data_IF_249086702667
#
_entry.id   IF_249086702667
#
_cell.length_a   1.000
_cell.length_b   1.000
_cell.length_c   1.000
_cell.angle_alpha   90.00
_cell.angle_beta   90.00
_cell.angle_gamma   90.00
#
_symmetry.space_group_name_H-M   'P 1'
#
loop_
_entity.id
_entity.type
_entity.pdbx_description
1 polymer ?
#
# COMPACT_ATOMS: atom_id res chain seq x y z
N UNK A 1 11.11 -11.41 -30.64
CA UNK A 1 12.26 -11.16 -29.36
C UNK A 1 11.29 -11.19 -27.84
N UNK A 2 11.06 -12.07 -27.48
CA UNK A 2 10.69 -11.90 -26.27
C UNK A 2 11.72 -11.76 -25.13
N UNK A 3 11.72 -10.48 -24.78
CA UNK A 3 12.01 -10.01 -23.70
C UNK A 3 11.72 -10.42 -22.50
N UNK A 4 12.14 -11.66 -22.26
CA UNK A 4 11.86 -12.47 -20.73
C UNK A 4 12.68 -11.48 -20.01
N UNK A 5 11.63 -10.76 -19.17
CA UNK A 5 12.02 -9.55 -18.30
C UNK A 5 12.11 -10.98 -16.61
N UNK A 6 13.11 -11.26 -16.80
CA UNK A 6 13.69 -12.08 -15.73
C UNK A 6 13.06 -11.69 -14.09
N UNK A 7 11.88 -11.91 -13.54
CA UNK A 7 11.50 -11.92 -12.31
C UNK A 7 13.06 -11.13 -11.14
N UNK A 8 13.41 -10.24 -10.65
CA UNK A 8 13.91 -10.00 -9.79
C UNK A 8 13.35 -10.05 -8.64
N UNK A 9 13.92 -11.14 -7.81
CA UNK A 9 13.91 -11.53 -6.38
C UNK A 9 13.61 -9.89 -5.90
N UNK A 10 12.37 -9.87 -4.27
CA UNK A 10 11.95 -8.56 -4.39
C UNK A 10 12.95 -7.93 -3.59
N UNK A 11 13.53 -6.84 -3.73
CA UNK A 11 14.66 -6.05 -2.36
C UNK A 11 14.63 -5.85 -1.35
N UNK A 12 15.41 -6.45 -0.41
CA UNK A 12 15.86 -6.26 0.49
C UNK A 12 15.25 -4.37 0.99
N UNK A 13 15.02 -4.53 2.61
CA UNK A 13 15.15 -3.45 3.33
C UNK A 13 15.98 -2.00 2.90
N UNK A 14 17.16 -3.05 3.45
CA UNK A 14 18.49 -2.05 3.17
C UNK A 14 18.61 -1.65 1.49
N UNK A 15 17.97 -2.70 0.52
CA UNK A 15 18.03 -2.34 -1.17
C UNK A 15 16.83 -0.91 -1.22
N UNK A 16 16.09 -1.21 -0.50
CA UNK A 16 14.78 -0.45 -1.14
C UNK A 16 15.04 1.01 -0.34
N UNK A 17 15.86 1.01 0.91
CA UNK A 17 16.24 2.13 1.69
C UNK A 17 17.32 3.05 0.38
N UNK A 18 18.05 2.25 0.04
CA UNK A 18 18.89 2.51 -0.66
C UNK A 18 18.22 3.34 -2.30
N UNK A 19 17.09 2.50 -3.08
CA UNK A 19 16.59 2.97 -3.91
C UNK A 19 15.97 4.31 -3.57
N UNK A 20 15.53 4.61 -2.17
CA UNK A 20 14.40 5.81 -1.93
C UNK A 20 15.34 7.01 -1.76
N UNK A 21 16.70 6.56 -1.28
CA UNK A 21 17.79 7.64 -1.10
C UNK A 21 18.61 8.25 -2.39
N UNK A 22 18.84 7.26 -3.48
CA UNK A 22 18.90 7.63 -4.68
C UNK A 22 18.30 8.30 -5.91
N UNK A 23 16.84 8.12 -5.63
CA UNK A 23 15.71 9.07 -6.03
C UNK A 23 15.37 10.16 -5.35
N UNK A 24 16.00 10.87 -4.30
CA UNK A 24 16.33 12.09 -3.50
C UNK A 24 14.95 12.16 -2.61
N UNK A 25 14.15 10.95 -2.41
CA UNK A 25 13.02 10.83 -1.25
C UNK A 25 13.01 11.37 -0.62
N UNK A 26 12.35 12.20 -0.11
CA UNK A 26 12.20 13.06 1.28
C UNK A 26 12.30 12.15 2.73
N UNK A 27 13.07 12.49 3.75
CA UNK A 27 13.20 11.66 4.85
C UNK A 27 11.71 11.46 5.63
N UNK A 28 10.68 12.22 5.80
CA UNK A 28 9.46 12.09 6.10
C UNK A 28 8.75 10.83 4.88
N UNK A 29 8.86 11.52 4.24
CA UNK A 29 8.37 10.14 2.70
C UNK A 29 9.05 8.64 3.39
N UNK A 30 10.32 8.60 3.30
CA UNK A 30 10.73 7.30 3.94
C UNK A 30 10.22 7.39 5.17
N UNK A 31 10.02 7.92 5.99
CA UNK A 31 9.07 7.46 7.66
C UNK A 31 8.09 6.72 7.62
N UNK A 32 7.60 7.53 6.70
CA UNK A 32 6.21 7.44 6.22
C UNK A 32 5.67 5.46 5.46
N UNK A 33 6.67 5.39 4.58
CA UNK A 33 6.57 4.22 3.91
C UNK A 33 7.37 3.00 5.22
N UNK A 34 8.23 3.53 5.70
CA UNK A 34 8.74 2.24 7.00
C UNK A 34 7.71 2.14 8.34
N UNK A 35 6.30 3.13 8.35
CA UNK A 35 6.04 2.88 9.11
C UNK A 35 4.77 2.31 8.45
N UNK A 36 4.68 2.27 7.13
CA UNK A 36 3.55 1.19 6.86
C UNK A 36 4.37 0.30 6.34
N UNK A 37 5.30 -0.15 6.17
CA UNK A 37 6.05 -1.55 6.04
C UNK A 37 5.62 -2.48 7.09
N UNK A 38 5.74 -1.50 8.23
CA UNK A 38 5.40 -1.95 9.86
C UNK A 38 3.92 -2.45 10.16
N UNK A 39 3.22 -1.55 9.79
CA UNK A 39 1.54 -2.23 9.72
C UNK A 39 1.30 -2.89 8.64
N UNK A 40 2.28 -3.45 7.54
CA UNK A 40 2.28 -5.05 6.94
C UNK A 40 2.65 -6.25 7.64
N UNK A 41 3.74 -5.65 8.41
CA UNK A 41 4.18 -6.64 9.58
C UNK A 41 3.10 -7.26 10.07
N UNK A 42 2.46 -6.21 11.06
CA UNK A 42 1.29 -6.33 11.85
C UNK A 42 -0.03 -7.43 11.28
N UNK A 43 -0.25 -7.05 10.51
CA UNK A 43 -1.03 -7.27 9.58
C UNK A 43 -0.82 -8.85 8.93
N UNK A 44 0.74 -9.54 8.77
CA UNK A 44 0.66 -10.14 8.49
C UNK A 44 0.91 -11.38 9.49
N UNK A 45 1.37 -10.77 10.64
CA UNK A 45 1.44 -11.93 11.86
C UNK A 45 -0.17 -12.11 12.20
N UNK A 46 -0.92 -11.58 12.00
CA UNK A 46 -2.47 -11.52 11.84
C UNK A 46 -3.17 -13.28 11.14
N UNK A 47 -2.99 -12.80 9.95
CA UNK A 47 -2.73 -13.75 8.76
C UNK A 47 -2.14 -14.90 8.64
N UNK A 48 -1.28 -14.84 9.77
CA UNK A 48 -0.46 -16.06 9.73
C UNK A 48 -1.27 -17.19 10.15
N UNK A 49 -2.30 -17.37 10.72
CA UNK A 49 -3.02 -18.52 11.38
C UNK A 49 -4.05 -18.82 10.01
N UNK A 50 -4.32 -18.02 9.15
CA UNK A 50 -5.11 -18.01 7.80
C UNK A 50 -4.89 -18.91 7.01
N UNK A 51 -5.03 -19.10 6.16
CA UNK A 51 -4.44 -20.23 4.66
C UNK A 51 -4.57 -19.03 3.42
N UNK A 52 -4.43 -17.80 3.82
CA UNK A 52 -3.95 -16.83 2.63
C UNK A 52 -2.42 -16.91 2.30
N UNK A 53 -1.93 -17.19 0.69
CA UNK A 53 -0.90 -16.98 0.48
C UNK A 53 -0.79 -15.71 0.04
N UNK A 54 0.43 -15.37 0.39
CA UNK A 54 0.88 -13.74 0.07
C UNK A 54 1.59 -13.95 -0.29
N UNK A 55 2.88 -13.08 -0.89
CA UNK A 55 4.18 -12.83 -1.45
C UNK A 55 4.78 -11.78 -0.69
N UNK A 56 4.74 -12.20 0.78
CA UNK A 56 5.51 -10.79 1.82
C UNK A 56 6.70 -10.66 1.49
N UNK A 57 7.57 -10.93 0.88
CA UNK A 57 8.72 -10.45 0.34
C UNK A 57 8.30 -9.44 -0.34
N UNK A 58 6.89 -9.66 -1.64
CA UNK A 58 7.25 -8.35 -2.51
C UNK A 58 6.27 -7.40 -1.94
N UNK A 59 5.03 -7.79 -0.95
CA UNK A 59 4.41 -6.54 -0.36
C UNK A 59 5.37 -6.11 0.74
N UNK A 60 6.17 -6.52 1.60
CA UNK A 60 6.97 -5.07 2.31
C UNK A 60 7.66 -4.75 1.42
N UNK A 61 8.48 -5.12 0.26
CA UNK A 61 9.07 -4.03 -0.75
C UNK A 61 8.61 -2.88 -1.40
N UNK A 62 7.41 -3.25 -2.01
CA UNK A 62 5.97 -2.94 -2.17
C UNK A 62 5.69 -1.37 -0.97
N UNK A 63 5.72 -1.60 0.27
CA UNK A 63 5.41 -0.78 1.17
C UNK A 63 5.95 0.28 1.45
N UNK A 64 7.57 -0.14 1.57
CA UNK A 64 8.92 0.73 1.82
C UNK A 64 9.21 1.61 -0.03
N UNK A 65 8.26 1.09 -0.79
CA UNK A 65 9.00 1.63 -2.11
C UNK A 65 7.88 2.45 -2.78
N UNK A 66 6.45 2.70 -2.16
CA UNK A 66 4.70 2.88 -2.50
C UNK A 66 5.27 4.26 -3.40
N UNK A 67 6.24 4.97 -2.23
CA UNK A 67 5.62 6.87 -2.49
C UNK A 67 7.11 6.92 -3.38
N UNK A 68 8.03 5.98 -4.02
CA UNK A 68 9.05 6.50 -4.47
C UNK A 68 9.30 7.87 -5.50
N UNK A 69 8.08 8.09 -6.17
CA UNK A 69 8.13 9.17 -6.90
C UNK A 69 6.99 10.00 -6.40
N UNK A 70 6.93 10.49 -5.14
CA UNK A 70 5.66 10.76 -4.53
C UNK A 70 6.29 12.74 -4.95
N UNK A 71 6.92 12.90 -5.41
CA UNK A 71 7.15 14.34 -6.25
C UNK A 71 6.46 14.47 -6.94
N UNK A 72 6.42 13.41 -7.69
CA UNK A 72 5.91 13.66 -9.39
C UNK A 72 4.04 13.38 -9.56
N UNK A 73 3.56 14.28 -10.33
CA UNK A 73 1.75 13.87 -10.41
C UNK A 73 1.90 12.84 -11.32
N UNK A 74 0.59 12.25 -10.26
CA UNK A 74 0.80 10.37 -10.48
C UNK A 74 1.53 9.86 -10.12
N UNK A 75 2.26 10.34 -9.32
CA UNK A 75 3.47 9.83 -8.27
C UNK A 75 3.16 7.78 -8.11
N UNK A 76 2.25 6.88 -8.13
CA UNK A 76 1.64 5.84 -7.79
C UNK A 76 1.88 5.08 -9.77
N UNK A 77 1.60 5.37 -10.36
CA UNK A 77 2.11 5.24 -11.97
C UNK A 77 3.31 5.51 -12.13
N UNK A 78 3.65 6.79 -11.79
CA UNK A 78 5.65 7.05 -11.99
C UNK A 78 6.63 5.86 -11.32
N UNK A 79 6.01 5.78 -10.14
CA UNK A 79 6.73 4.72 -9.15
C UNK A 79 6.07 3.29 -9.68
N UNK A 80 5.22 3.33 -10.08
CA UNK A 80 5.26 1.65 -10.73
C UNK A 80 5.90 1.28 -11.98
N UNK A 81 5.65 2.68 -13.40
CA UNK A 81 6.65 2.17 -14.27
C UNK A 81 8.45 2.05 -13.67
N UNK A 82 8.96 2.87 -12.76
CA UNK A 82 10.30 3.14 -12.42
C UNK A 82 10.79 1.55 -12.36
N UNK A 83 9.95 0.79 -11.30
CA UNK A 83 10.12 -0.25 -10.72
C UNK A 83 9.91 -1.47 -11.66
N UNK A 84 8.95 -1.21 -12.28
CA UNK A 84 8.99 -2.12 -13.26
C UNK A 84 10.08 -2.28 -14.70
N UNK A 85 10.61 -1.26 -14.77
CA UNK A 85 11.75 -1.10 -15.47
C UNK A 85 13.00 -1.60 -15.03
N UNK A 86 13.03 -1.47 -13.57
CA UNK A 86 13.94 -2.18 -12.91
C UNK A 86 13.95 -3.67 -12.78
N UNK A 87 12.79 -4.66 -13.19
CA UNK A 87 12.50 -5.61 -13.16
C UNK A 87 11.77 -6.17 -12.09
N UNK A 88 11.26 -5.08 -11.26
CA UNK A 88 10.43 -5.41 -10.07
C UNK A 88 8.81 -5.33 -10.55
N UNK A 89 8.59 -6.33 -11.50
CA UNK A 89 7.28 -6.11 -11.51
C UNK A 89 5.97 -6.26 -10.79
N UNK A 90 6.05 -7.10 -10.02
CA UNK A 90 5.07 -7.39 -9.17
C UNK A 90 5.29 -6.29 -8.12
N UNK A 91 5.98 -5.65 -7.77
CA UNK A 91 5.97 -4.47 -6.66
C UNK A 91 5.27 -3.41 -7.52
N UNK A 92 5.86 -2.99 -8.60
CA UNK A 92 5.53 -2.36 -9.60
C UNK A 92 4.27 -2.31 -9.78
N UNK A 93 3.03 -3.39 -9.54
CA UNK A 93 1.99 -3.33 -9.76
C UNK A 93 0.96 -3.40 -8.68
N UNK A 94 1.94 -3.63 -7.57
CA UNK A 94 1.01 -3.25 -6.42
C UNK A 94 1.20 -1.93 -5.82
N UNK A 95 2.12 -1.08 -6.54
CA UNK A 95 2.30 0.68 -6.55
C UNK A 95 1.34 1.51 -7.13
N UNK A 96 0.84 0.52 -8.16
CA UNK A 96 0.15 0.99 -9.19
C UNK A 96 -1.09 1.40 -8.45
N UNK A 97 -1.96 0.43 -7.77
CA UNK A 97 -3.18 0.79 -7.25
C UNK A 97 -3.13 0.82 -5.61
N UNK A 98 -2.10 1.46 -5.24
CA UNK A 98 -1.96 2.13 -3.26
C UNK A 98 -2.76 3.69 -3.20
N UNK A 99 -3.00 4.21 -4.58
CA UNK A 99 -3.74 5.26 -4.47
C UNK A 99 -5.07 5.15 -4.83
N UNK A 100 -5.67 4.35 -5.46
CA UNK A 100 -6.97 4.11 -5.47
C UNK A 100 -7.23 2.51 -6.29
N UNK A 101 -8.25 1.82 -5.63
CA UNK A 101 -8.48 0.03 -5.94
C UNK A 101 -9.64 -0.17 -5.87
N UNK A 102 -9.75 -0.77 -7.16
CA UNK A 102 -11.57 -1.90 -7.05
C UNK A 102 -11.29 -2.92 -6.03
N UNK A 103 -11.84 -3.26 -4.99
CA UNK A 103 -12.12 -4.66 -4.45
C UNK A 103 -13.42 -5.79 -4.84
N UNK A 104 -12.61 -6.70 -5.27
CA UNK A 104 -13.88 -7.90 -5.34
C UNK A 104 -13.82 -8.59 -3.82
N UNK A 105 -15.16 -8.71 -3.33
CA UNK A 105 -15.32 -9.11 -2.14
C UNK A 105 -15.34 -10.67 -2.16
N UNK A 106 -15.11 -11.12 -3.09
CA UNK A 106 -15.95 -12.52 -3.10
C UNK A 106 -14.02 -13.50 -3.89
N UNK A 107 -13.25 -12.62 -3.90
CA UNK A 107 -12.00 -12.92 -4.87
C UNK A 107 -11.55 -13.07 -3.18
N UNK A 108 -9.90 -14.38 -3.01
CA UNK A 108 -9.09 -14.17 -2.09
C UNK A 108 -8.37 -12.37 -1.83
N UNK A 109 -7.90 -12.51 -0.67
CA UNK A 109 -7.42 -11.23 -0.01
C UNK A 109 -6.26 -11.35 -0.90
N UNK A 110 -5.57 -10.40 -1.00
CA UNK A 110 -4.30 -10.09 -1.92
C UNK A 110 -3.40 -8.93 -1.35
N UNK A 111 -1.79 -9.00 -1.72
CA UNK A 111 -0.98 -7.99 -1.55
C UNK A 111 -1.29 -6.59 -1.95
N UNK A 112 -2.44 -6.20 -3.49
CA UNK A 112 -2.66 -5.04 -3.75
C UNK A 112 -3.61 -4.46 -2.49
N UNK A 113 -4.61 -5.30 -2.03
CA UNK A 113 -5.02 -4.87 -1.09
C UNK A 113 -4.46 -4.77 -0.03
N UNK A 114 -4.02 -5.20 0.59
CA UNK A 114 -2.65 -5.65 1.80
C UNK A 114 -2.28 -3.77 1.46
N UNK A 115 -1.43 -3.71 0.73
CA UNK A 115 -0.70 -2.53 0.46
C UNK A 115 -1.50 -0.95 0.46
N UNK A 116 -2.96 -1.27 -0.24
CA UNK A 116 -3.74 0.20 -0.06
C UNK A 116 -4.21 0.17 1.32
N UNK A 117 -4.79 -0.95 1.80
CA UNK A 117 -5.33 -0.35 3.53
C UNK A 117 -4.61 -0.32 3.79
N UNK A 118 -3.05 -0.77 4.45
CA UNK A 118 -1.80 -0.42 5.25
C UNK A 118 -1.47 1.29 5.18
N UNK A 119 -1.08 1.72 4.10
CA UNK A 119 -1.15 2.90 3.97
C UNK A 119 -2.49 3.76 4.25
N UNK A 120 -3.80 3.51 4.44
CA UNK A 120 -4.62 4.08 4.59
C UNK A 120 -4.62 4.23 6.34
N UNK A 121 -3.79 3.20 6.92
CA UNK A 121 -3.61 3.34 8.62
C UNK A 121 -2.61 3.85 9.11
N UNK A 122 -2.47 4.49 8.26
CA UNK A 122 -1.10 5.24 8.75
C UNK A 122 -0.90 7.05 7.99
N UNK A 123 -0.61 7.59 8.98
CA UNK A 123 -0.81 9.28 8.70
C UNK A 123 0.33 10.09 8.69
N UNK A 124 1.24 10.30 8.24
CA UNK A 124 2.68 10.79 8.38
C UNK A 124 3.65 9.16 8.99
N UNK A 125 4.04 9.52 10.24
CA UNK A 125 4.77 8.16 10.36
C UNK A 125 4.10 7.32 11.64
N UNK A 126 3.02 8.09 11.44
CA UNK A 126 2.23 6.90 12.89
C UNK A 126 1.11 6.46 12.30
N UNK A 127 0.78 5.14 12.97
CA UNK A 127 -0.36 4.36 13.01
C UNK A 127 -1.86 5.24 13.66
N UNK A 128 -2.50 5.44 13.07
CA UNK A 128 -3.71 6.37 13.00
C UNK A 128 -5.18 6.17 13.21
N UNK A 129 -5.13 4.75 12.87
CA UNK A 129 -6.45 3.67 11.90
C UNK A 129 -7.23 4.80 10.73
N UNK A 130 -7.70 4.38 10.35
CA UNK A 130 -8.69 4.52 8.87
C UNK A 130 -10.01 5.70 9.26
N UNK A 131 -10.09 5.86 10.26
CA UNK A 131 -11.49 6.67 10.38
C UNK A 131 -11.17 7.99 10.37
N UNK A 132 -9.85 8.05 11.56
CA UNK A 132 -9.04 9.53 11.47
C UNK A 132 -8.51 10.07 10.56
N UNK A 133 -7.70 9.10 9.54
CA UNK A 133 -7.01 9.49 8.43
C UNK A 133 -8.55 9.98 7.01
N UNK A 134 -9.35 9.37 7.30
CA UNK A 134 -10.75 9.70 6.08
C UNK A 134 -11.07 10.85 6.63
N UNK A 135 -11.40 10.99 8.29
CA UNK A 135 -11.99 12.08 8.35
C UNK A 135 -10.63 13.67 8.01
N UNK A 136 -9.81 13.54 8.32
CA UNK A 136 -8.98 14.55 7.76
C UNK A 136 -8.38 14.92 6.52
N UNK A 137 -8.90 13.81 5.57
CA UNK A 137 -9.00 14.09 4.02
C UNK A 137 -10.57 14.35 3.61
N UNK A 138 -11.26 14.04 4.56
CA UNK A 138 -12.77 15.11 4.28
C UNK A 138 -12.47 16.38 4.52
N UNK A 139 -12.14 16.55 5.35
CA UNK A 139 -12.11 18.43 6.03
C UNK A 139 -10.97 19.13 5.24
N UNK A 140 -9.59 18.42 4.25
CA UNK A 140 -9.05 19.54 3.26
C UNK A 140 -9.81 19.33 1.77
N UNK A 141 -10.80 18.31 1.73
CA UNK A 141 -11.45 18.40 0.36
C UNK A 141 -12.95 19.05 0.59
N UNK A 142 -13.05 19.97 1.73
CA UNK A 142 -14.56 21.01 1.91
C UNK A 142 -14.91 21.78 0.41
N UNK A 143 -16.12 21.96 0.57
CA UNK A 143 -16.51 22.36 -1.09
C UNK A 143 -15.80 22.06 -2.25
N UNK A 144 -15.10 20.37 -2.46
CA UNK A 144 -14.74 19.98 -3.50
C UNK A 144 -16.04 18.18 -3.60
N UNK A 145 -16.65 18.36 -4.59
CA UNK A 145 -17.46 17.14 -4.56
C UNK A 145 -17.14 16.35 -5.24
N UNK A 146 -16.28 16.37 -5.82
CA UNK A 146 -15.38 15.29 -7.13
C UNK A 146 -14.20 14.65 -5.85
N UNK A 147 -13.51 15.82 -5.13
CA UNK A 147 -12.51 15.31 -4.39
C UNK A 147 -13.74 14.03 -2.89
N UNK A 148 -14.59 14.63 -2.75
CA UNK A 148 -15.14 14.05 -1.89
C UNK A 148 -15.74 12.48 -2.22
N UNK A 149 -16.23 12.68 -3.62
CA UNK A 149 -16.41 10.99 -3.98
C UNK A 149 -15.39 10.14 -3.86
N UNK A 150 -14.14 10.76 -4.38
CA UNK A 150 -13.26 9.81 -4.56
C UNK A 150 -12.66 9.57 -3.50
N UNK A 151 -12.39 10.56 -1.97
CA UNK A 151 -12.42 9.46 -0.43
C UNK A 151 -13.48 8.81 -0.30
N UNK A 152 -14.87 8.70 -0.27
CA UNK A 152 -15.35 8.05 -0.08
C UNK A 152 -15.43 6.91 -1.14
N UNK A 153 -15.28 6.59 -2.54
CA UNK A 153 -14.81 5.27 -2.92
C UNK A 153 -13.61 4.54 -2.16
N UNK A 154 -12.70 5.36 -1.71
CA UNK A 154 -11.30 4.69 -1.20
C UNK A 154 -11.85 4.36 0.09
N UNK A 155 -12.65 5.05 0.83
CA UNK A 155 -13.51 5.04 2.27
C UNK A 155 -14.20 3.42 2.29
N UNK A 156 -14.68 2.85 1.36
CA UNK A 156 -15.40 2.07 0.95
C UNK A 156 -14.85 0.94 0.47
N UNK A 157 -13.63 0.86 -0.17
CA UNK A 157 -12.89 0.15 -0.39
C UNK A 157 -11.61 -0.41 0.57
N UNK A 158 -11.33 0.41 1.70
CA UNK A 158 -10.70 0.01 2.82
C UNK A 158 -11.70 -0.61 3.70
N UNK A 159 -13.17 -0.18 4.00
CA UNK A 159 -13.80 -1.10 5.04
C UNK A 159 -14.29 -2.74 3.93
N UNK A 160 -13.95 -2.63 2.74
CA UNK A 160 -14.45 -3.89 2.30
C UNK A 160 -13.36 -4.66 2.37
N UNK A 161 -11.73 -3.99 2.27
CA UNK A 161 -10.78 -5.36 2.97
C UNK A 161 -10.69 -5.84 4.06
N UNK A 162 -10.80 -4.15 4.85
CA UNK A 162 -11.31 -4.87 6.44
C UNK A 162 -11.95 -6.44 6.91
N UNK A 163 -13.23 -5.66 5.82
CA UNK A 163 -14.30 -7.02 6.37
C UNK A 163 -13.75 -8.51 5.84
N UNK A 164 -13.08 -8.41 4.51
CA UNK A 164 -12.02 -9.57 4.46
C UNK A 164 -11.44 -10.59 5.45
N UNK A 165 -10.31 -9.61 6.26
CA UNK A 165 -9.64 -9.97 6.84
C UNK A 165 -10.54 -10.55 8.00
N UNK A 166 -11.61 -9.53 8.45
CA UNK A 166 -12.40 -10.02 9.94
C UNK A 166 -12.85 -11.37 9.72
N UNK A 167 -13.47 -11.69 8.09
CA UNK A 167 -13.78 -12.78 7.97
C UNK A 167 -12.89 -14.17 7.90
N UNK A 168 -11.29 -13.81 7.40
CA UNK A 168 -10.51 -14.70 7.44
C UNK A 168 -10.10 -14.92 9.17
N UNK A 169 -9.67 -14.14 9.76
CA UNK A 169 -8.89 -13.85 11.29
C UNK A 169 -10.51 -14.22 11.81
N UNK A 170 -11.50 -14.41 11.73
CA UNK A 170 -12.56 -14.55 13.20
C UNK A 170 -12.75 -12.83 13.72
N UNK A 171 -11.68 -12.67 13.93
CA UNK A 171 -11.52 -10.98 14.70
C UNK A 171 -12.06 -10.02 14.09
N UNK A 172 -12.13 -9.26 15.09
CA UNK A 172 -12.88 -7.82 14.70
C UNK A 172 -11.36 -6.99 14.94
N UNK A 173 -11.16 -6.00 13.79
CA UNK A 173 -10.41 -5.26 13.00
C UNK A 173 -9.79 -3.99 14.00
N UNK A 174 -8.91 -4.00 14.57
CA UNK A 174 -8.73 -3.04 15.44
C UNK A 174 -7.11 -2.61 15.50
N UNK A 175 -7.24 -1.42 14.28
CA UNK A 175 -5.59 -0.90 14.07
C UNK A 175 -6.32 0.82 13.94
N UNK A 176 -5.80 1.10 14.96
CA UNK A 176 -5.66 2.44 15.51
C UNK A 176 -6.32 3.40 16.77
#
# INVERSE_FOLDING_TARGET
MDCAYERRTPPTEKECLALMYENKVDEHIIAHCQAVAKMVQIILLELSCTNVLLDEDALLSAALLHDIARKEKNHADVGALKLKAMGYVAIGTMIATHMDIEVNVNAPLNENELLFLTDKLVSEDEACGFEKRFEKAFLKCEGNLEAQKNIMKRLNATKMIIKKIENLTGKVFHYG
#
